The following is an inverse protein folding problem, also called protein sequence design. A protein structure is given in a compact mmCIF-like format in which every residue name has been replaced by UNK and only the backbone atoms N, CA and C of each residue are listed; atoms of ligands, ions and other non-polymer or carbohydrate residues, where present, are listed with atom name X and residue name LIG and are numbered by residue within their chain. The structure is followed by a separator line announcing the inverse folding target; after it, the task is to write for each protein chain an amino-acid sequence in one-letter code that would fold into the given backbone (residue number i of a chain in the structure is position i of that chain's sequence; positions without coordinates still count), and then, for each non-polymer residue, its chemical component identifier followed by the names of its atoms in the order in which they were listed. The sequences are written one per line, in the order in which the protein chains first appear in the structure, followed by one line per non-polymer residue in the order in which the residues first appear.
data_IF_221147750222
#
_entry.id   IF_221147750222
#
_cell.length_a   1.000
_cell.length_b   1.000
_cell.length_c   1.000
_cell.angle_alpha   90.00
_cell.angle_beta   90.00
_cell.angle_gamma   90.00
#
_symmetry.space_group_name_H-M   'P 1'
#
loop_
_entity.id
_entity.type
_entity.pdbx_description
1 polymer ?
#
# COMPACT_ATOMS: atom_id res chain seq x y z
N UNK A 1 -9.79 6.84 12.85
CA UNK A 1 -8.51 7.28 13.96
C UNK A 1 -7.97 8.30 13.77
N UNK A 2 -7.67 9.47 13.94
CA UNK A 2 -7.14 10.47 13.52
C UNK A 2 -6.31 10.52 13.64
N UNK A 3 -4.99 9.79 15.18
CA UNK A 3 -3.88 9.66 15.51
C UNK A 3 -3.01 9.14 14.87
N UNK A 4 -3.57 7.50 14.77
CA UNK A 4 -3.09 6.56 14.02
C UNK A 4 -2.91 6.04 12.92
N UNK A 5 -4.50 6.26 11.85
CA UNK A 5 -4.89 6.03 10.94
C UNK A 5 -5.48 4.60 10.78
N UNK A 6 -5.86 4.33 9.95
CA UNK A 6 -6.43 2.69 9.70
C UNK A 6 -5.13 1.69 9.58
N UNK A 7 -4.29 2.02 8.83
CA UNK A 7 -2.86 1.05 8.20
C UNK A 7 -3.08 1.45 6.48
N UNK A 8 -1.78 1.01 6.44
CA UNK A 8 -1.90 0.99 4.86
C UNK A 8 -2.76 0.35 3.80
N UNK A 9 -3.22 0.62 2.93
CA UNK A 9 -3.90 0.21 2.38
C UNK A 9 -5.41 0.11 2.75
N UNK A 10 -6.20 0.56 3.98
CA UNK A 10 -7.11 0.42 4.88
C UNK A 10 -7.70 1.71 3.95
N UNK A 11 -7.85 2.55 3.24
CA UNK A 11 -8.95 3.36 3.10
C UNK A 11 -10.03 2.76 1.82
N UNK A 12 -10.04 1.89 1.41
CA UNK A 12 -10.96 1.23 0.82
C UNK A 12 -11.94 0.69 1.05
N UNK A 13 -11.26 -0.03 2.18
CA UNK A 13 -12.21 -1.13 3.10
C UNK A 13 -13.40 0.20 4.39
N UNK A 14 -12.38 1.39 4.53
CA UNK A 14 -12.98 2.14 5.68
C UNK A 14 -14.41 3.12 4.57
N UNK A 15 -13.57 3.05 3.01
CA UNK A 15 -15.04 4.06 2.19
C UNK A 15 -16.27 2.92 1.87
N UNK A 16 -15.56 1.39 2.20
CA UNK A 16 -16.75 0.48 1.59
C UNK A 16 -18.13 0.31 2.62
N UNK A 17 -16.96 0.69 4.15
CA UNK A 17 -18.15 1.10 5.50
C UNK A 17 -18.53 1.94 5.77
N UNK A 18 -18.72 3.34 5.31
CA UNK A 18 -19.39 4.47 5.13
C UNK A 18 -19.34 5.02 4.19
N UNK A 19 -19.42 4.41 3.03
CA UNK A 19 -20.46 5.61 1.60
C UNK A 19 -21.69 5.54 1.66
N UNK A 20 -21.81 6.76 0.98
CA UNK A 20 -23.47 6.71 1.28
C UNK A 20 -24.22 6.15 -0.18
N UNK A 21 -23.39 6.27 -1.43
CA UNK A 21 -23.37 5.93 -2.82
C UNK A 21 -22.63 4.80 -3.00
N UNK A 22 -23.53 3.65 -4.06
CA UNK A 22 -22.77 2.54 -4.65
C UNK A 22 -21.87 3.10 -5.60
N UNK A 23 -20.34 3.66 -5.25
CA UNK A 23 -19.33 3.56 -5.79
C UNK A 23 -18.23 3.23 -4.78
N UNK A 24 -17.34 1.90 -6.17
CA UNK A 24 -16.33 1.27 -5.78
C UNK A 24 -15.00 2.43 -5.44
N UNK A 25 -14.29 3.00 -4.51
CA UNK A 25 -13.27 3.41 -4.30
C UNK A 25 -12.12 2.61 -3.85
N UNK A 26 -11.06 2.88 -4.54
CA UNK A 26 -9.86 1.69 -3.29
C UNK A 26 -8.95 3.24 -2.45
N UNK A 27 -8.83 4.23 -3.02
CA UNK A 27 -7.90 5.19 -3.01
C UNK A 27 -8.86 6.78 -3.05
N UNK A 28 -8.07 7.69 -2.37
CA UNK A 28 -9.00 8.69 -2.08
C UNK A 28 -7.89 9.84 -3.07
N UNK A 29 -9.19 10.58 -3.66
CA UNK A 29 -8.36 11.94 -4.49
C UNK A 29 -7.22 12.36 -4.38
N UNK A 30 -6.47 12.28 -3.16
CA UNK A 30 -5.42 13.13 -2.66
C UNK A 30 -4.75 12.28 -1.59
N UNK A 31 -3.48 12.62 -2.32
CA UNK A 31 -2.21 11.50 -1.10
C UNK A 31 -2.28 12.06 0.43
N UNK A 32 -2.71 13.44 0.63
CA UNK A 32 -2.48 14.34 1.86
C UNK A 32 -3.81 13.09 2.76
N UNK A 33 -5.18 13.50 2.48
CA UNK A 33 -5.93 13.02 3.26
C UNK A 33 -6.11 11.51 3.11
N UNK A 34 -5.20 10.26 1.70
CA UNK A 34 -5.14 9.30 2.22
C UNK A 34 -4.28 8.62 3.04
N UNK A 35 -2.92 9.44 2.75
CA UNK A 35 -2.09 9.38 4.44
C UNK A 35 -2.44 9.68 5.72
N UNK A 36 -3.52 10.98 5.58
CA UNK A 36 -3.82 10.98 7.01
C UNK A 36 -5.16 9.75 7.60
N UNK A 37 -5.88 9.45 6.54
CA UNK A 37 -6.79 8.21 6.73
C UNK A 37 -6.04 6.92 6.99
N UNK A 38 -5.12 6.36 6.52
CA UNK A 38 -4.22 5.32 6.41
C UNK A 38 -2.92 5.18 7.82
N UNK A 39 -1.99 6.48 7.75
CA UNK A 39 -1.28 6.29 8.41
C UNK A 39 -1.13 7.71 9.84
N UNK A 40 -2.53 8.28 9.81
CA UNK A 40 -2.69 8.91 10.91
C UNK A 40 -2.02 10.52 10.54
N UNK A 41 -1.79 11.48 11.64
CA UNK A 41 -1.14 12.59 11.87
C UNK A 41 0.37 12.51 11.41
N UNK A 42 0.75 11.41 11.95
CA UNK A 42 2.46 10.85 11.68
C UNK A 42 2.78 10.98 10.20
N UNK A 43 1.67 9.78 9.24
CA UNK A 43 2.21 9.82 8.23
C UNK A 43 1.85 11.46 7.31
N UNK A 44 1.05 12.20 7.91
CA UNK A 44 0.69 13.60 7.17
C UNK A 44 2.04 14.30 7.11
N UNK A 45 2.39 14.32 8.23
CA UNK A 45 3.45 15.58 9.04
C UNK A 45 4.87 14.61 8.64
N UNK A 46 5.02 13.56 7.84
CA UNK A 46 5.88 13.38 7.61
C UNK A 46 6.14 13.99 5.74
N UNK A 47 5.15 13.37 5.02
CA UNK A 47 4.95 14.33 3.48
C UNK A 47 4.82 15.86 3.66
N UNK A 48 4.11 16.20 4.63
CA UNK A 48 4.52 17.91 4.59
C UNK A 48 5.99 18.53 5.04
N UNK A 49 6.30 17.48 5.74
CA UNK A 49 7.81 17.96 5.96
C UNK A 49 8.69 17.65 4.76
N UNK A 50 8.41 16.34 4.52
CA UNK A 50 9.01 16.37 3.23
C UNK A 50 9.16 17.41 1.80
N UNK A 51 7.64 18.11 1.77
CA UNK A 51 7.66 18.87 0.60
C UNK A 51 8.34 20.48 0.97
N UNK A 52 7.74 20.69 2.42
CA UNK A 52 7.98 22.01 3.18
C UNK A 52 9.90 22.02 2.81
N UNK A 53 10.78 21.00 3.06
CA UNK A 53 12.12 20.75 2.99
C UNK A 53 12.41 20.94 1.53
N UNK A 54 12.39 20.38 0.80
CA UNK A 54 12.25 19.91 -0.85
C UNK A 54 12.00 21.55 -1.01
N UNK A 55 10.86 22.46 -0.77
CA UNK A 55 10.33 24.05 -1.05
C UNK A 55 11.57 24.39 -0.89
N UNK A 56 12.32 24.74 0.55
CA UNK A 56 13.11 25.60 1.55
C UNK A 56 14.51 25.40 0.72
N UNK A 57 14.79 23.86 1.01
CA UNK A 57 15.91 23.48 0.20
C UNK A 57 16.38 24.12 -1.40
N UNK A 58 15.01 23.85 -2.44
CA UNK A 58 15.34 24.12 -3.57
C UNK A 58 15.48 25.86 -3.78
N UNK A 59 14.58 26.68 -2.98
CA UNK A 59 14.42 28.30 -3.04
C UNK A 59 15.61 28.56 -2.54
N UNK A 60 16.32 28.08 -1.52
CA UNK A 60 17.55 28.66 -1.20
C UNK A 60 18.31 28.43 -1.54
N UNK A 61 18.71 27.44 -2.41
CA UNK A 61 19.94 26.89 -3.75
C UNK A 61 19.36 27.73 -5.09
N UNK A 62 18.04 28.00 -5.59
CA UNK A 62 18.01 28.87 -6.22
C UNK A 62 18.78 30.25 -6.64
N UNK A 63 18.08 30.80 -4.92
CA UNK A 63 18.28 32.41 -4.96
C UNK A 63 20.33 32.08 -4.65
N UNK A 64 20.55 31.24 -3.80
CA UNK A 64 22.06 31.43 -3.92
C UNK A 64 22.72 30.96 -5.56
N UNK A 65 22.05 30.62 -6.65
CA UNK A 65 22.67 30.72 -7.66
C UNK A 65 22.04 31.07 -8.59
N UNK A 66 23.54 31.17 -10.03
CA UNK A 66 23.29 32.11 -11.09
C UNK A 66 23.31 31.55 -12.22
N UNK A 67 22.88 32.20 -13.58
CA UNK A 67 22.88 31.57 -14.89
C UNK A 67 21.69 30.67 -15.31
N UNK A 68 22.53 29.58 -15.84
CA UNK A 68 21.76 28.44 -16.18
C UNK A 68 21.63 27.40 -15.04
N UNK A 69 22.14 27.80 -13.93
CA UNK A 69 22.18 26.91 -12.87
C UNK A 69 20.84 27.46 -12.00
N UNK A 70 20.61 28.61 -11.83
CA UNK A 70 19.52 29.71 -10.75
C UNK A 70 18.34 28.77 -12.01
N UNK A 71 18.10 28.76 -13.39
CA UNK A 71 17.21 28.51 -13.75
C UNK A 71 16.87 27.10 -13.87
N UNK A 72 17.46 26.08 -14.13
CA UNK A 72 17.36 24.56 -14.14
C UNK A 72 16.94 24.55 -12.47
N UNK A 73 17.19 24.82 -11.48
CA UNK A 73 17.28 24.78 -9.71
C UNK A 73 15.45 25.28 -10.01
N UNK A 74 15.62 26.71 -9.94
CA UNK A 74 14.16 26.85 -10.15
C UNK A 74 12.88 26.12 -10.52
N UNK A 75 13.34 25.58 -12.09
CA UNK A 75 12.43 25.08 -12.95
C UNK A 75 12.21 23.76 -12.21
N UNK A 76 13.22 22.95 -11.43
CA UNK A 76 12.79 21.77 -10.99
C UNK A 76 12.43 21.64 -9.42
N UNK A 77 12.60 22.50 -8.57
CA UNK A 77 12.09 23.07 -7.90
C UNK A 77 10.44 23.54 -8.46
N UNK A 78 9.77 24.09 -9.03
CA UNK A 78 8.98 24.43 -9.37
C UNK A 78 8.25 23.32 -10.21
N UNK A 79 8.75 22.28 -10.73
CA UNK A 79 7.86 21.34 -11.12
C UNK A 79 7.88 19.96 -9.65
N UNK A 80 8.34 20.46 -9.13
CA UNK A 80 8.46 19.33 -7.62
C UNK A 80 7.17 19.87 -6.85
N UNK A 81 7.03 20.74 -6.59
CA UNK A 81 6.11 21.65 -6.33
C UNK A 81 4.49 21.44 -6.62
N UNK A 82 4.86 21.95 -8.06
CA UNK A 82 3.40 21.71 -9.22
C UNK A 82 2.65 20.06 -8.84
N UNK A 83 4.17 18.87 -8.66
CA UNK A 83 3.66 17.61 -8.70
C UNK A 83 2.89 17.08 -7.30
N UNK A 84 3.47 18.24 -6.08
CA UNK A 84 3.15 18.20 -4.60
C UNK A 84 1.74 18.48 -4.63
N UNK A 85 1.55 20.00 -5.40
CA UNK A 85 -0.02 20.26 -5.27
C UNK A 85 -0.79 19.18 -5.76
N UNK A 86 -0.45 18.98 -7.65
CA UNK A 86 -1.33 17.50 -8.15
C UNK A 86 -1.79 16.23 -7.53
N UNK A 87 -0.64 16.05 -6.55
CA UNK A 87 -0.57 14.34 -6.06
C UNK A 87 -1.86 15.01 -4.56
N UNK A 88 -2.10 15.95 -4.32
CA UNK A 88 -3.27 16.66 -3.63
C UNK A 88 -4.36 16.87 -3.87
N UNK A 89 -4.78 16.52 -5.07
CA UNK A 89 -5.86 17.14 -6.13
C UNK A 89 -6.26 16.26 -6.52
N UNK A 90 -5.50 14.89 -7.01
CA UNK A 90 -6.39 14.02 -8.07
C UNK A 90 -5.11 12.32 -7.07
N UNK A 91 -5.33 11.51 -8.32
CA UNK A 91 -5.03 10.09 -7.88
C UNK A 91 -3.69 9.50 -8.64
N UNK A 92 -3.33 10.40 -9.09
CA UNK A 92 -2.33 9.66 -10.13
C UNK A 92 -0.74 9.40 -9.70
N UNK A 93 -0.60 10.01 -8.63
CA UNK A 93 0.23 9.97 -7.66
C UNK A 93 0.81 8.48 -7.68
N UNK A 94 -0.43 7.51 -7.62
CA UNK A 94 -0.73 5.95 -7.24
C UNK A 94 0.19 5.23 -8.48
N UNK A 95 0.30 5.90 -10.04
CA UNK A 95 0.90 5.65 -10.56
C UNK A 95 2.66 5.94 -10.50
N UNK A 96 3.36 4.27 -10.27
CA UNK A 96 4.52 4.79 -9.41
C UNK A 96 5.88 5.70 -10.56
N UNK A 97 5.63 5.66 -11.82
CA UNK A 97 6.30 6.85 -13.01
C UNK A 97 6.35 8.06 -12.41
N UNK A 98 5.01 8.05 -12.01
CA UNK A 98 4.49 9.76 -11.84
C UNK A 98 5.23 9.88 -10.33
N UNK A 99 5.08 9.53 -9.40
CA UNK A 99 5.66 9.98 -7.73
C UNK A 99 7.28 9.30 -8.17
N UNK A 100 8.05 8.36 -9.31
CA UNK A 100 9.57 8.44 -9.07
C UNK A 100 9.69 10.03 -9.86
N UNK A 101 9.03 10.88 -11.10
CA UNK A 101 9.27 12.30 -11.73
C UNK A 101 9.16 12.73 -10.64
N UNK A 102 8.44 13.25 -9.57
CA UNK A 102 8.18 13.86 -8.68
C UNK A 102 9.58 13.82 -7.85
N UNK A 103 10.04 12.34 -7.51
CA UNK A 103 11.14 12.43 -6.33
C UNK A 103 12.71 12.97 -7.15
N UNK A 104 12.41 12.81 -8.42
CA UNK A 104 13.34 12.91 -9.31
C UNK A 104 13.54 14.92 -9.20
N UNK A 105 12.74 15.38 -9.47
CA UNK A 105 12.52 16.77 -9.41
C UNK A 105 13.34 17.26 -7.92
N UNK A 106 12.63 16.82 -7.28
CA UNK A 106 13.07 16.58 -5.79
C UNK A 106 14.29 16.76 -5.51
N UNK A 107 15.29 15.69 -5.63
CA UNK A 107 16.54 15.64 -6.17
C UNK A 107 17.00 16.03 -6.71
N UNK A 108 16.95 16.25 -8.14
CA UNK A 108 17.54 17.33 -9.08
C UNK A 108 17.64 19.68 -8.45
N UNK A 109 16.61 19.90 -7.54
CA UNK A 109 16.40 20.67 -6.99
C UNK A 109 17.07 20.44 -5.85
N UNK A 110 17.41 19.87 -5.23
CA UNK A 110 18.36 19.65 -3.46
C UNK A 110 19.49 18.87 -3.66
N UNK A 111 20.07 18.73 -4.77
CA UNK A 111 21.05 17.92 -5.23
C UNK A 111 22.65 19.27 -5.38
N UNK A 112 23.73 19.12 -4.59
CA UNK A 112 24.95 19.84 -4.52
C UNK A 112 25.91 19.08 -4.91
N UNK A 113 26.42 19.63 -6.41
CA UNK A 113 27.18 18.44 -6.90
C UNK A 113 28.32 19.32 -6.47
N UNK A 114 29.15 19.19 -5.43
CA UNK A 114 30.72 19.62 -5.25
C UNK A 114 31.85 18.57 -6.01
N UNK A 115 32.67 19.21 -6.71
CA UNK A 115 33.72 17.82 -7.35
C UNK A 115 34.15 17.27 -6.51
N UNK A 116 34.63 15.88 -6.90
CA UNK A 116 35.05 14.72 -5.74
C UNK A 116 36.33 15.00 -5.08
N UNK A 117 37.00 16.11 -5.90
CA UNK A 117 38.40 16.38 -5.37
C UNK A 117 38.00 17.90 -4.48
N UNK A 118 37.07 18.34 -4.35
CA UNK A 118 36.95 19.82 -2.94
C UNK A 118 36.10 18.49 -2.14
N UNK A 119 35.97 17.16 -1.73
CA UNK A 119 35.71 16.82 -0.46
C UNK A 119 36.50 16.52 0.38
N UNK A 120 36.43 17.79 1.41
CA UNK A 120 37.49 17.41 3.15
C UNK A 120 36.70 15.98 3.32
N UNK A 121 37.26 15.67 4.36
CA UNK A 121 37.46 14.22 5.28
C UNK A 121 35.99 14.19 5.62
N UNK A 122 35.27 13.20 5.88
CA UNK A 122 33.95 13.15 5.79
C UNK A 122 33.82 13.45 7.44
N UNK A 123 32.99 14.90 7.29
CA UNK A 123 32.49 15.30 8.52
C UNK A 123 30.75 14.89 9.02
N UNK A 124 30.79 15.70 10.10
CA UNK A 124 29.24 15.20 10.73
C UNK A 124 28.01 14.76 9.61
N UNK A 125 27.85 15.58 8.40
CA UNK A 125 26.79 15.42 7.39
C UNK A 125 26.96 14.15 6.64
N UNK A 126 28.72 13.76 6.90
CA UNK A 126 28.82 12.12 6.00
C UNK A 126 27.80 11.15 6.79
N UNK A 127 27.69 11.31 8.09
CA UNK A 127 26.77 10.50 9.15
C UNK A 127 25.38 10.48 8.66
N UNK A 128 25.35 11.53 8.45
CA UNK A 128 23.86 12.03 8.02
C UNK A 128 23.35 11.10 6.72
N UNK A 129 24.09 11.24 5.92
CA UNK A 129 24.36 11.17 4.64
C UNK A 129 23.53 9.56 4.52
N UNK A 130 24.77 9.13 5.23
CA UNK A 130 25.10 7.16 5.34
C UNK A 130 23.75 7.13 5.84
N UNK A 131 23.19 7.39 7.18
CA UNK A 131 21.93 7.00 7.24
C UNK A 131 20.57 7.32 6.71
N UNK A 132 20.69 8.39 5.69
CA UNK A 132 19.72 8.31 4.99
C UNK A 132 19.51 7.47 3.56
N UNK A 133 21.03 7.02 3.21
CA UNK A 133 21.23 5.84 2.16
C UNK A 133 20.45 4.51 3.02
N UNK A 134 21.06 4.32 4.04
CA UNK A 134 20.55 3.30 5.12
C UNK A 134 18.84 2.73 5.33
N UNK A 135 18.36 4.07 5.24
CA UNK A 135 16.93 4.35 5.71
C UNK A 135 15.95 4.01 4.22
N UNK A 136 16.60 5.03 3.16
CA UNK A 136 16.29 4.54 1.87
C UNK A 136 16.15 3.41 1.19
N UNK A 137 17.41 2.67 1.65
CA UNK A 137 17.52 1.21 1.46
C UNK A 137 16.53 0.42 2.14
N UNK A 138 16.11 0.36 3.29
CA UNK A 138 15.67 -0.40 4.37
C UNK A 138 13.66 -0.33 3.59
N UNK A 139 13.38 0.96 3.36
CA UNK A 139 12.48 1.72 2.56
C UNK A 139 12.08 0.60 1.15
N UNK A 140 13.19 0.75 0.75
CA UNK A 140 12.82 0.40 -1.01
C UNK A 140 12.92 -1.73 -0.57
N UNK A 141 13.58 -2.40 0.65
CA UNK A 141 13.22 -3.46 1.21
C UNK A 141 11.85 -3.86 1.08
N UNK A 142 11.48 -2.80 1.70
CA UNK A 142 10.09 -2.65 2.90
C UNK A 142 8.96 -2.67 1.28
N UNK A 143 9.59 -1.98 0.63
CA UNK A 143 8.66 -1.88 -0.57
C UNK A 143 8.55 -3.42 -1.30
N UNK A 144 9.45 -4.03 -1.24
CA UNK A 144 9.92 -4.98 -2.50
C UNK A 144 9.37 -6.15 -1.33
N UNK A 145 8.33 -6.09 -0.74
CA UNK A 145 8.02 -7.34 0.36
C UNK A 145 6.24 -7.79 -0.45
N UNK A 146 5.58 -6.65 -0.91
CA UNK A 146 4.50 -7.19 -0.88
C UNK A 146 4.74 -7.13 -2.64
N UNK A 147 5.66 -6.77 -3.17
CA UNK A 147 5.85 -7.36 -5.00
C UNK A 147 6.10 -8.75 -5.03
N UNK A 148 7.02 -9.08 -4.39
CA UNK A 148 7.70 -10.83 -4.36
C UNK A 148 6.07 -11.42 -3.70
N UNK A 149 5.57 -11.03 -2.81
CA UNK A 149 4.08 -11.91 -1.82
C UNK A 149 3.23 -12.04 -3.34
N UNK A 150 2.89 -10.79 -4.06
CA UNK A 150 1.93 -10.92 -5.08
C UNK A 150 2.65 -11.73 -6.25
N UNK A 151 3.62 -11.73 -6.39
CA UNK A 151 4.60 -13.00 -7.48
C UNK A 151 4.04 -14.17 -7.33
N UNK A 152 4.05 -14.66 -6.21
CA UNK A 152 4.01 -16.21 -5.45
C UNK A 152 2.01 -16.16 -5.55
N UNK A 153 1.44 -15.48 -5.32
CA UNK A 153 -0.41 -15.41 -5.55
C UNK A 153 -0.39 -15.27 -6.55
N UNK A 154 0.16 -14.85 -7.78
CA UNK A 154 -0.23 -14.51 -9.22
C UNK A 154 0.19 -16.35 -9.63
N UNK A 155 1.44 -16.72 -9.28
CA UNK A 155 1.74 -18.28 -9.50
C UNK A 155 0.76 -19.49 -9.08
N UNK A 156 0.35 -19.24 -7.86
CA UNK A 156 -0.56 -20.13 -7.09
C UNK A 156 -2.19 -20.16 -8.15
N UNK A 157 -2.46 -18.46 -8.21
CA UNK A 157 -3.78 -18.68 -9.26
C UNK A 157 -3.20 -19.06 -10.84
N UNK A 158 -1.82 -18.54 -11.20
CA UNK A 158 -2.04 -19.42 -12.52
C UNK A 158 -1.98 -21.26 -12.27
N UNK A 159 -1.43 -21.70 -10.54
CA UNK A 159 -1.31 -23.18 -11.33
C UNK A 159 -2.60 -23.72 -11.16
N UNK A 160 -3.49 -22.98 -10.18
CA UNK A 160 -4.82 -23.01 -10.17
C UNK A 160 -5.61 -23.37 -11.51
N UNK A 161 -5.33 -22.46 -12.48
CA UNK A 161 -5.90 -22.45 -14.04
C UNK A 161 -5.29 -23.03 -14.83
N UNK A 162 -4.10 -24.04 -14.51
CA UNK A 162 -3.71 -25.58 -15.41
C UNK A 162 -3.74 -26.44 -14.46
N UNK A 163 -5.07 -26.51 -13.23
CA UNK A 163 -4.71 -27.97 -12.47
C UNK A 163 -3.68 -28.14 -11.97
N UNK A 164 -2.48 -27.51 -11.71
CA UNK A 164 -1.43 -28.22 -10.90
C UNK A 164 -1.48 -27.57 -9.55
N UNK A 165 -2.37 -27.89 -8.60
CA UNK A 165 -3.11 -27.80 -7.54
C UNK A 165 -1.93 -27.78 -6.27
N UNK A 166 -0.87 -28.91 -6.30
CA UNK A 166 0.23 -28.79 -5.66
C UNK A 166 1.04 -27.41 -5.51
N UNK A 167 1.83 -26.98 -7.05
CA UNK A 167 2.16 -25.80 -7.12
C UNK A 167 0.81 -24.33 -6.36
N UNK A 168 0.17 -24.68 -6.61
CA UNK A 168 -0.68 -23.71 -5.91
C UNK A 168 -0.70 -23.66 -4.83
N UNK A 169 -0.43 -24.80 -4.15
CA UNK A 169 -0.28 -24.70 -2.58
C UNK A 169 0.77 -24.26 -1.79
N UNK A 170 1.94 -24.36 -2.67
CA UNK A 170 3.26 -24.18 -2.50
C UNK A 170 3.17 -22.57 -2.64
N UNK A 171 3.26 -22.44 -3.53
CA UNK A 171 3.08 -20.74 -4.15
C UNK A 171 2.68 -19.96 -3.38
N UNK A 172 0.93 -20.24 -2.83
CA UNK A 172 0.16 -19.32 -1.64
C UNK A 172 0.82 -19.86 -0.44
N UNK A 173 1.99 -20.57 0.10
CA UNK A 173 2.27 -20.68 1.36
C UNK A 173 3.42 -20.21 1.15
N UNK A 174 4.42 -20.17 -0.22
CA UNK A 174 5.33 -19.09 -0.16
C UNK A 174 4.77 -17.63 -0.07
N UNK A 175 4.17 -17.01 -0.36
CA UNK A 175 3.46 -15.61 0.32
C UNK A 175 2.75 -15.73 1.30
N UNK A 176 1.99 -16.56 1.98
CA UNK A 176 2.01 -16.54 3.43
C UNK A 176 3.14 -16.48 4.26
N UNK A 177 4.54 -16.92 3.92
CA UNK A 177 5.62 -16.77 4.91
C UNK A 177 6.66 -15.60 4.26
N UNK A 178 6.56 -15.03 3.41
CA UNK A 178 6.81 -13.90 2.84
C UNK A 178 6.05 -12.73 3.76
N UNK A 179 4.86 -12.56 3.55
CA UNK A 179 3.96 -11.70 4.11
C UNK A 179 2.67 -12.15 5.17
N UNK A 180 3.36 -12.60 6.39
CA UNK A 180 2.56 -13.75 7.12
C UNK A 180 1.54 -12.28 8.00
N UNK A 181 1.31 -10.91 7.84
CA UNK A 181 0.45 -10.37 7.76
C UNK A 181 -0.92 -10.02 7.09
N UNK A 182 -0.35 -10.43 5.82
CA UNK A 182 -1.34 -10.15 5.01
C UNK A 182 -2.61 -11.05 4.36
N UNK A 183 -3.96 -10.58 4.36
CA UNK A 183 -5.05 -11.34 4.67
C UNK A 183 -5.26 -12.48 3.14
N UNK A 184 -4.32 -12.07 2.02
CA UNK A 184 -4.34 -12.45 0.73
C UNK A 184 -4.01 -14.02 0.39
N UNK A 185 -2.86 -13.74 1.09
CA UNK A 185 -2.35 -15.75 0.71
C UNK A 185 -3.24 -16.25 2.35
N UNK A 186 -4.21 -16.22 2.81
CA UNK A 186 -4.78 -16.92 3.95
C UNK A 186 -6.04 -17.64 3.22
N UNK A 187 -6.38 -16.34 2.31
CA UNK A 187 -7.64 -16.08 1.63
C UNK A 187 -7.46 -17.34 0.22
N UNK A 188 -6.57 -17.22 -0.49
CA UNK A 188 -5.96 -17.77 -1.56
C UNK A 188 -5.54 -19.64 -1.07
N UNK A 189 -4.93 -19.52 0.26
CA UNK A 189 -5.20 -21.34 0.65
C UNK A 189 -6.50 -21.37 1.05
N UNK A 190 -7.34 -20.45 1.89
CA UNK A 190 -8.77 -21.17 2.29
C UNK A 190 -9.85 -21.81 1.11
N UNK A 191 -9.22 -20.74 0.30
CA UNK A 191 -10.35 -20.69 -1.54
C UNK A 191 -9.87 -22.33 -1.95
N UNK A 192 -8.12 -22.57 -1.54
CA UNK A 192 -7.66 -23.89 -2.31
C UNK A 192 -7.76 -24.89 -1.41
N UNK A 193 -8.18 -25.08 -0.12
CA UNK A 193 -8.53 -25.85 0.67
C UNK A 193 -9.94 -26.37 0.64
N UNK A 194 -10.80 -25.30 0.47
CA UNK A 194 -12.25 -25.59 -0.09
C UNK A 194 -12.83 -25.83 -0.89
N UNK A 195 -12.15 -26.07 -2.18
CA UNK A 195 -12.14 -26.48 -3.31
C UNK A 195 -11.83 -28.44 -3.78
N UNK A 196 -10.78 -28.85 -2.36
CA UNK A 196 -10.30 -30.21 -1.89
C UNK A 196 -11.42 -30.69 -1.44
N UNK A 197 -12.29 -29.86 -0.56
CA UNK A 197 -13.38 -30.31 0.69
C UNK A 197 -12.41 -30.50 1.86
N UNK A 198 -11.40 -30.21 2.32
CA UNK A 198 -10.63 -30.24 3.35
C UNK A 198 -10.94 -29.11 4.30
N UNK A 199 -12.28 -28.96 4.55
CA UNK A 199 -13.12 -28.13 4.72
C UNK A 199 -12.70 -27.54 6.25
N UNK A 200 -12.02 -28.22 7.13
CA UNK A 200 -11.45 -28.01 8.71
C UNK A 200 -10.38 -27.12 7.98
N UNK A 201 -9.15 -27.43 6.90
CA UNK A 201 -8.02 -26.62 7.05
C UNK A 201 -8.98 -25.19 6.46
N UNK A 202 -9.69 -25.29 5.17
CA UNK A 202 -10.44 -23.76 4.55
C UNK A 202 -10.84 -23.22 5.88
N UNK A 203 -11.05 -23.75 6.98
CA UNK A 203 -11.83 -23.19 7.93
C UNK A 203 -10.82 -22.27 9.02
N UNK A 204 -9.60 -22.98 8.89
CA UNK A 204 -8.28 -22.22 9.98
C UNK A 204 -7.70 -21.19 8.97
N UNK A 205 -7.41 -21.25 7.84
CA UNK A 205 -7.07 -20.69 6.77
C UNK A 205 -8.27 -18.99 6.43
N UNK A 206 -8.94 -19.33 6.30
CA UNK A 206 -10.31 -18.24 6.45
C UNK A 206 -9.99 -17.48 7.53
N UNK A 207 -10.16 -18.08 8.73
CA UNK A 207 -9.64 -17.35 10.01
C UNK A 207 -8.58 -16.61 10.35
N UNK A 208 -7.31 -17.28 9.94
CA UNK A 208 -6.45 -16.22 9.56
C UNK A 208 -6.69 -15.32 9.02
N UNK A 209 -6.98 -15.51 7.41
CA UNK A 209 -7.32 -14.26 6.57
C UNK A 209 -8.30 -13.00 7.53
N UNK A 210 -9.61 -13.44 8.29
CA UNK A 210 -10.22 -13.00 9.36
C UNK A 210 -9.17 -11.82 10.26
N UNK A 211 -8.36 -12.76 10.86
CA UNK A 211 -7.40 -12.07 12.22
C UNK A 211 -6.90 -10.69 11.71
N UNK A 212 -6.72 -10.56 9.70
CA UNK A 212 -5.46 -9.84 9.38
C UNK A 212 -6.52 -8.67 8.56
N UNK A 213 -7.66 -9.00 8.35
CA UNK A 213 -8.61 -7.87 7.61
C UNK A 213 -10.09 -8.29 8.23
N UNK A 214 -10.56 -8.12 9.20
CA UNK A 214 -11.60 -7.95 10.12
C UNK A 214 -12.79 -7.27 8.61
N UNK A 215 -12.15 -6.02 8.20
CA UNK A 215 -12.94 -5.13 7.86
C UNK A 215 -13.21 -5.77 6.56
N UNK A 216 -12.69 -6.56 5.67
CA UNK A 216 -13.18 -7.21 4.22
C UNK A 216 -14.24 -7.91 4.61
N UNK A 217 -15.83 -7.48 4.00
CA UNK A 217 -17.03 -8.19 4.11
C UNK A 217 -17.11 -9.29 3.17
N UNK A 218 -15.52 -9.27 2.10
CA UNK A 218 -15.20 -10.11 1.20
C UNK A 218 -15.09 -11.66 1.69
N UNK A 219 -14.34 -11.61 2.81
CA UNK A 219 -13.66 -12.88 3.69
C UNK A 219 -15.11 -13.48 4.64
N UNK A 220 -15.82 -12.42 5.26
CA UNK A 220 -16.57 -12.61 5.74
C UNK A 220 -17.94 -13.69 5.07
N UNK A 221 -18.06 -13.18 3.47
CA UNK A 221 -18.64 -14.23 2.59
C UNK A 221 -17.88 -15.80 2.48
N UNK A 222 -16.93 -15.80 2.06
CA UNK A 222 -15.94 -17.20 2.19
C UNK A 222 -16.10 -17.44 3.45
N UNK A 223 -15.94 -17.12 4.43
CA UNK A 223 -16.27 -17.61 5.61
C UNK A 223 -17.36 -18.65 6.04
N UNK A 224 -18.60 -17.60 5.46
CA UNK A 224 -19.72 -18.09 5.69
C UNK A 224 -20.01 -19.47 4.78
N UNK A 225 -19.43 -19.25 3.74
CA UNK A 225 -19.55 -20.31 2.71
C UNK A 225 -18.91 -21.75 2.93
N UNK A 226 -17.72 -21.81 3.47
CA UNK A 226 -17.11 -22.59 4.12
C UNK A 226 -17.70 -23.18 5.61
N UNK A 227 -18.18 -22.04 6.55
CA UNK A 227 -19.01 -22.63 8.04
C UNK A 227 -20.34 -23.43 7.08
N UNK A 228 -20.90 -22.85 6.12
CA UNK A 228 -22.02 -23.70 5.87
C UNK A 228 -21.78 -24.96 5.18
N UNK A 229 -20.74 -25.26 4.50
CA UNK A 229 -20.28 -26.42 3.68
C UNK A 229 -19.70 -27.44 4.99
N UNK A 230 -19.12 -27.18 5.96
CA UNK A 230 -18.70 -28.04 7.15
C UNK A 230 -20.00 -28.36 8.11
N UNK A 231 -21.10 -27.91 7.69
CA UNK A 231 -22.54 -27.88 8.43
C UNK A 231 -22.82 -26.75 9.62
N UNK A 232 -21.94 -25.81 9.85
CA UNK A 232 -22.09 -25.50 11.36
C UNK A 232 -22.56 -23.87 10.59
N UNK A 233 -24.18 -24.07 10.73
CA UNK A 233 -25.34 -22.96 10.12
C UNK A 233 -25.44 -21.59 10.82
N UNK A 234 -24.86 -22.16 12.44
CA UNK A 234 -25.05 -21.23 12.90
C UNK A 234 -23.49 -19.94 12.81
N UNK A 235 -22.43 -20.45 12.73
CA UNK A 235 -21.41 -19.82 12.33
C UNK A 235 -21.24 -18.87 11.16
N UNK A 236 -22.01 -19.37 9.84
CA UNK A 236 -22.34 -19.12 8.50
C UNK A 236 -23.44 -18.02 8.75
N UNK A 237 -24.40 -18.04 9.74
CA UNK A 237 -25.45 -16.36 9.53
C UNK A 237 -24.82 -15.42 10.56
N UNK A 238 -23.97 -16.00 11.63
CA UNK A 238 -22.90 -14.81 12.35
C UNK A 238 -21.93 -14.11 11.16
N UNK A 239 -21.22 -14.74 9.99
CA UNK A 239 -20.46 -14.43 8.81
C UNK A 239 -21.25 -13.65 8.07
N UNK A 240 -22.24 -14.30 8.06
CA UNK A 240 -23.47 -13.22 6.51
C UNK A 240 -23.74 -11.92 7.45
N UNK A 241 -24.47 -12.02 9.00
CA UNK A 241 -24.71 -10.72 9.49
C UNK A 241 -23.43 -9.91 9.55
N UNK A 242 -21.91 -10.17 9.79
CA UNK A 242 -20.86 -9.31 9.41
C UNK A 242 -20.38 -8.61 8.54
N UNK A 243 -20.72 -9.45 7.50
CA UNK A 243 -20.52 -9.06 5.57
C UNK A 243 -21.80 -8.36 5.54
N UNK A 244 -23.07 -7.81 5.64
CA UNK A 244 -23.77 -6.94 5.68
C UNK A 244 -23.82 -5.81 6.08
N UNK A 245 -23.05 -5.84 8.10
CA UNK A 245 -23.11 -4.98 8.13
C UNK A 245 -21.69 -3.99 7.69
N UNK A 246 -20.95 -4.38 6.95
CA UNK A 246 -19.60 -3.90 6.44
C UNK A 246 -19.86 -3.62 4.93
N UNK A 247 -20.38 -3.94 4.54
CA UNK A 247 -21.22 -3.48 3.00
C UNK A 247 -22.61 -3.67 2.69
N UNK A 248 -23.37 -3.01 2.92
CA UNK A 248 -25.33 -3.02 3.01
C UNK A 248 -25.63 -3.12 1.43
N UNK A 249 -24.55 -2.88 0.86
CA UNK A 249 -25.02 -2.84 -0.13
C UNK A 249 -24.30 -3.97 -1.21
N UNK A 250 -23.74 -5.34 -0.77
CA UNK A 250 -23.29 -6.11 -1.24
C UNK A 250 -24.40 -7.03 -1.90
N UNK A 251 -25.80 -7.04 -1.96
CA UNK A 251 -26.27 -7.73 -2.60
C UNK A 251 -26.47 -7.25 -3.90
N UNK A 252 -26.39 -6.02 -4.75
CA UNK A 252 -26.03 -5.13 -5.50
C UNK A 252 -24.55 -5.47 -6.15
N UNK A 253 -23.50 -6.10 -5.90
CA UNK A 253 -22.40 -6.19 -6.02
C UNK A 253 -21.81 -7.53 -6.79
N UNK A 254 -23.36 -8.85 -6.30
CA UNK A 254 -23.13 -10.42 -6.71
C UNK A 254 -24.29 -10.68 -7.93
N UNK A 255 -24.63 -9.32 -8.65
CA UNK A 255 -25.77 -9.31 -9.65
C UNK A 255 -25.03 -9.01 -10.86
N UNK A 256 -24.21 -8.53 -10.85
CA UNK A 256 -23.42 -7.99 -12.27
C UNK A 256 -22.47 -8.71 -12.90
#
# INVERSE_FOLDING_TARGET
HPLTGGGAGSFGSWWEEQRPVFVVSRDAHSLYFETLGELGLAGLAFVLIVVACGAVAGTRRALASSGRARTTVAATTASFLAFAVAAGLEWAWEIPVLGAVGVAFLALATIDRKPVAAMGPPGPRAVIRVGAVVVAAAVAVAAAIPIVAESHLERSRSAVARGDRARALEAADAARRIEPWNASAYTQLALLYEEEGELVRARRAIEGALERDRRSWTLWIVAMRIQTRLGDIAGGRASLANARRLNPFSTQSIGG
#
